data_IF_589069744094
#
_entry.id   IF_589069744094
#
_cell.length_a   1.000
_cell.length_b   1.000
_cell.length_c   1.000
_cell.angle_alpha   90.00
_cell.angle_beta   90.00
_cell.angle_gamma   90.00
#
_symmetry.space_group_name_H-M   'P 1'
#
loop_
_entity.id
_entity.type
_entity.pdbx_description
1 polymer ?
#
# COMPACT_ATOMS: atom_id res chain seq x y z
N UNK A 1 -21.72 -2.48 13.58
CA UNK A 1 -21.07 -2.57 12.27
C UNK A 1 -19.79 -2.42 13.08
N UNK A 2 -18.95 -3.80 12.89
CA UNK A 2 -17.32 -3.61 13.67
C UNK A 2 -16.46 -3.26 12.61
N UNK A 3 -15.83 -1.73 12.36
CA UNK A 3 -14.73 -1.50 11.73
C UNK A 3 -13.78 -2.80 11.96
N UNK A 4 -12.90 -3.32 10.73
CA UNK A 4 -11.96 -4.29 11.29
C UNK A 4 -10.62 -3.65 11.65
N UNK A 5 -10.09 -3.71 12.95
CA UNK A 5 -8.79 -2.91 13.27
C UNK A 5 -7.93 -3.83 12.85
N UNK A 6 -7.73 -4.31 12.06
CA UNK A 6 -6.84 -5.84 11.66
C UNK A 6 -5.39 -5.25 11.03
N UNK A 7 -5.52 -4.24 10.69
CA UNK A 7 -4.34 -3.62 10.09
C UNK A 7 -3.19 -2.29 10.67
N UNK A 8 -3.10 -2.60 11.54
CA UNK A 8 -2.24 -1.42 12.58
C UNK A 8 -0.37 -2.38 12.63
N UNK A 9 0.11 -1.65 11.23
CA UNK A 9 1.93 -1.68 11.21
C UNK A 9 2.51 -1.19 12.32
N UNK A 10 3.23 -1.88 13.43
CA UNK A 10 3.65 -1.12 14.52
C UNK A 10 5.49 -1.26 13.94
N UNK A 11 5.74 0.07 14.01
CA UNK A 11 7.43 0.27 13.97
C UNK A 11 8.36 -0.36 14.60
N UNK A 12 7.92 0.18 16.34
CA UNK A 12 8.62 -1.10 17.22
C UNK A 12 8.55 -1.96 17.72
N UNK A 13 7.54 -2.74 16.57
CA UNK A 13 7.49 -4.41 17.01
C UNK A 13 8.80 -5.32 16.81
N UNK A 14 8.75 -5.84 17.39
CA UNK A 14 10.32 -6.95 18.28
C UNK A 14 10.55 -7.56 16.77
N UNK A 15 11.77 -7.43 15.78
CA UNK A 15 12.20 -7.88 15.28
C UNK A 15 12.40 -9.78 15.15
N UNK A 16 11.72 -10.54 14.18
CA UNK A 16 12.00 -12.00 13.99
C UNK A 16 12.69 -12.01 12.95
N UNK A 17 13.89 -13.34 13.74
CA UNK A 17 14.78 -13.72 12.32
C UNK A 17 13.93 -14.69 11.34
N UNK A 18 13.68 -13.89 9.45
CA UNK A 18 13.20 -15.03 9.13
C UNK A 18 14.28 -15.70 8.19
N UNK A 19 14.30 -16.83 7.62
CA UNK A 19 15.31 -17.61 6.78
C UNK A 19 14.52 -17.30 5.59
N UNK A 20 15.29 -16.69 4.59
CA UNK A 20 14.41 -16.37 3.45
C UNK A 20 15.59 -16.77 1.92
N UNK A 21 15.23 -17.56 1.02
CA UNK A 21 16.13 -17.81 0.40
C UNK A 21 16.45 -16.31 -1.13
N UNK A 22 16.98 -16.14 -1.14
CA UNK A 22 17.26 -14.92 -2.36
C UNK A 22 18.18 -15.00 -3.05
N UNK A 23 18.19 -14.52 -4.38
CA UNK A 23 19.39 -14.60 -5.67
C UNK A 23 20.47 -14.00 -5.05
N UNK A 24 21.70 -14.89 -5.03
CA UNK A 24 22.88 -14.78 -4.52
C UNK A 24 23.62 -14.06 -5.42
N UNK A 25 23.69 -14.30 -6.30
CA UNK A 25 24.16 -12.64 -7.26
C UNK A 25 23.40 -11.33 -6.76
N UNK A 26 22.49 -10.80 -6.17
CA UNK A 26 21.51 -10.05 -5.70
C UNK A 26 22.64 -9.55 -4.64
N UNK A 27 22.66 -10.40 -3.81
CA UNK A 27 23.31 -10.23 -2.26
C UNK A 27 24.82 -9.90 -2.29
N UNK A 28 25.51 -10.60 -3.62
CA UNK A 28 26.71 -10.41 -3.50
C UNK A 28 26.91 -8.86 -4.40
N UNK A 29 25.90 -8.05 -5.05
CA UNK A 29 25.91 -6.98 -5.51
C UNK A 29 25.29 -5.93 -4.14
N UNK A 30 24.75 -6.46 -3.60
CA UNK A 30 24.38 -5.75 -2.43
C UNK A 30 25.49 -5.46 -1.27
N UNK A 31 25.97 -6.46 -0.96
CA UNK A 31 27.35 -6.50 -0.43
C UNK A 31 28.30 -5.89 -0.90
N UNK A 32 28.66 -5.87 -1.98
CA UNK A 32 29.40 -4.68 -2.52
C UNK A 32 29.19 -3.20 -2.80
N UNK A 33 28.04 -2.88 -2.75
CA UNK A 33 27.17 -1.45 -2.30
C UNK A 33 27.05 -1.53 -0.87
N UNK A 34 27.24 -2.08 0.14
CA UNK A 34 27.22 -2.42 1.60
C UNK A 34 25.31 -1.83 2.07
N UNK A 35 24.87 -2.73 0.95
CA UNK A 35 23.32 -2.63 1.39
C UNK A 35 23.06 -2.94 2.34
N UNK A 36 22.29 -2.84 3.16
CA UNK A 36 21.79 -2.83 4.58
C UNK A 36 20.43 -4.37 4.05
N UNK A 37 20.63 -5.50 3.45
CA UNK A 37 19.90 -6.18 2.99
C UNK A 37 18.40 -6.56 4.28
N UNK A 38 18.51 -6.41 5.55
CA UNK A 38 17.39 -6.87 6.49
C UNK A 38 16.54 -5.56 5.79
N UNK A 39 16.99 -4.24 6.16
CA UNK A 39 16.01 -2.69 5.87
C UNK A 39 15.90 -3.01 4.30
N UNK A 40 16.23 -3.47 3.05
CA UNK A 40 15.44 -3.27 2.18
C UNK A 40 14.62 -4.25 1.92
N UNK A 41 14.81 -5.35 2.65
CA UNK A 41 13.65 -6.44 2.33
C UNK A 41 12.31 -6.04 3.21
N UNK A 42 12.24 -5.02 4.55
CA UNK A 42 11.74 -4.57 5.49
C UNK A 42 10.94 -4.14 4.17
N UNK A 43 11.68 -2.51 3.74
CA UNK A 43 10.64 -1.45 3.19
C UNK A 43 10.08 -2.40 1.85
N UNK A 44 10.67 -3.26 1.62
CA UNK A 44 10.04 -4.26 0.21
C UNK A 44 9.08 -4.84 0.65
N UNK A 45 8.95 -5.53 1.74
CA UNK A 45 8.02 -5.59 2.10
C UNK A 45 6.79 -4.84 2.66
N UNK A 46 7.13 -3.68 3.28
CA UNK A 46 6.12 -2.90 3.27
C UNK A 46 5.21 -2.10 2.63
N UNK A 47 6.08 -2.02 1.54
CA UNK A 47 5.39 -1.52 0.17
C UNK A 47 4.20 -3.05 -1.00
N UNK A 48 4.88 -3.62 -0.77
CA UNK A 48 4.25 -4.75 -1.22
C UNK A 48 2.83 -5.09 0.06
N UNK A 49 2.95 -5.07 0.98
CA UNK A 49 1.80 -4.94 2.09
C UNK A 49 1.01 -3.70 1.53
N UNK A 50 1.59 -2.53 0.95
CA UNK A 50 0.61 -1.12 0.74
C UNK A 50 0.07 -1.51 -0.14
N UNK A 51 0.59 -2.23 -1.56
CA UNK A 51 -0.15 -2.28 -2.79
C UNK A 51 -1.23 -2.74 -2.36
N UNK A 52 -0.70 -4.37 -1.73
CA UNK A 52 -2.14 -5.43 -1.66
C UNK A 52 -3.41 -5.01 -1.50
N UNK A 53 -3.09 -3.87 -0.07
CA UNK A 53 -3.98 -2.86 1.22
C UNK A 53 -4.71 -2.49 -0.47
N UNK A 54 -4.09 -1.48 -1.42
CA UNK A 54 -4.98 -0.24 -2.01
C UNK A 54 -5.82 -1.49 -2.94
N UNK A 55 -5.08 -2.32 -3.40
CA UNK A 55 -6.20 -2.89 -4.12
C UNK A 55 -6.88 -3.77 -3.69
N UNK A 56 -6.92 -4.29 -2.63
CA UNK A 56 -8.19 -4.83 -1.79
C UNK A 56 -8.96 -3.84 -1.18
N UNK A 57 -8.94 -2.39 -1.25
CA UNK A 57 -9.85 -0.94 -0.74
C UNK A 57 -10.33 -0.83 -2.29
N UNK A 58 -9.30 -0.94 -2.91
CA UNK A 58 -10.30 -0.49 -4.62
C UNK A 58 -11.23 -1.34 -5.05
N UNK A 59 -11.10 -2.97 -4.44
CA UNK A 59 -12.22 -3.91 -4.52
C UNK A 59 -13.45 -3.87 -3.82
N UNK A 60 -13.44 -3.45 -2.58
CA UNK A 60 -14.33 -3.12 -1.48
C UNK A 60 -15.21 -2.28 -2.07
N UNK A 61 -14.26 -0.41 -2.25
CA UNK A 61 -14.70 0.24 -2.76
C UNK A 61 -15.20 0.27 -4.35
N UNK A 62 -15.28 -0.32 -5.09
CA UNK A 62 -15.56 -0.75 -6.86
C UNK A 62 -16.80 0.07 -7.02
N UNK A 63 -18.22 -0.18 -6.05
CA UNK A 63 -18.91 0.35 -6.29
C UNK A 63 -19.84 1.67 -5.71
N UNK A 64 -19.28 1.67 -4.48
CA UNK A 64 -18.87 3.47 -4.21
C UNK A 64 -18.46 4.04 -5.07
N UNK A 65 -17.35 4.10 -5.65
CA UNK A 65 -16.88 4.91 -6.42
C UNK A 65 -17.65 4.98 -7.98
N UNK A 66 -18.45 3.64 -8.49
CA UNK A 66 -18.72 3.38 -9.19
C UNK A 66 -20.47 4.62 -9.28
N UNK A 67 -20.51 4.28 -8.58
CA UNK A 67 -22.32 5.26 -7.83
C UNK A 67 -21.97 6.98 -7.90
N UNK A 68 -20.70 7.30 -7.54
CA UNK A 68 -20.16 8.17 -6.84
C UNK A 68 -19.86 8.84 -8.45
N UNK A 69 -19.21 7.86 -9.27
CA UNK A 69 -18.75 8.69 -10.89
C UNK A 69 -20.12 8.25 -11.48
N UNK A 70 -21.17 8.01 -11.29
CA UNK A 70 -22.57 7.78 -12.26
C UNK A 70 -22.90 8.82 -11.76
N UNK A 71 -23.36 9.55 -10.37
CA UNK A 71 -23.67 10.78 -10.09
C UNK A 71 -22.58 11.80 -10.33
N UNK A 72 -21.93 11.54 -10.33
CA UNK A 72 -21.39 12.85 -11.61
C UNK A 72 -21.43 13.42 -12.61
N UNK A 73 -21.55 12.06 -13.24
CA UNK A 73 -22.16 11.89 -14.92
C UNK A 73 -23.38 12.83 -14.77
N UNK A 74 -24.10 12.47 -14.18
CA UNK A 74 -25.33 12.52 -14.22
C UNK A 74 -26.17 14.07 -13.86
N UNK A 75 -25.29 14.52 -12.48
CA UNK A 75 -25.41 15.73 -12.09
C UNK A 75 -24.01 16.83 -12.49
N UNK A 76 -23.03 16.66 -12.83
CA UNK A 76 -22.26 17.23 -13.22
C UNK A 76 -21.35 17.31 -11.43
N UNK A 77 -20.52 18.00 -11.58
CA UNK A 77 -19.44 18.27 -10.92
C UNK A 77 -19.85 19.01 -9.31
N UNK A 78 -20.07 18.18 -8.09
CA UNK A 78 -20.61 18.86 -6.92
C UNK A 78 -19.94 19.98 -6.27
N UNK A 79 -20.30 21.47 -6.41
CA UNK A 79 -19.70 22.50 -6.03
C UNK A 79 -19.03 23.07 -7.11
N UNK A 80 -18.67 22.71 -8.31
CA UNK A 80 -18.42 23.15 -9.30
C UNK A 80 -18.98 24.94 -9.40
N UNK A 81 -19.77 24.79 -9.27
CA UNK A 81 -20.29 26.64 -8.66
C UNK A 81 -19.55 27.38 -7.80
N UNK A 82 -18.43 26.64 -6.98
CA UNK A 82 -17.98 27.52 -6.19
C UNK A 82 -16.04 27.53 -6.48
N UNK A 83 -15.84 27.29 -7.79
CA UNK A 83 -14.35 26.75 -7.81
C UNK A 83 -14.20 28.28 -8.45
N UNK A 84 -13.45 29.03 -7.35
CA UNK A 84 -12.53 30.37 -7.61
C UNK A 84 -11.44 30.10 -8.53
N UNK A 85 -11.44 30.63 -10.03
CA UNK A 85 -10.02 30.39 -10.84
C UNK A 85 -8.95 31.17 -10.08
#
# INVERSE_FOLDING_TARGET
MSVTTDFTFDPDAPRKAANLTLNSELLDLARKMKINVSRACERGLELQIAEARAKQWREDNKDAITASNDYVRRHGLPLAKYRRF
#
